data_IF_284510890072
#
_entry.id   IF_284510890072
#
_cell.length_a   1.000
_cell.length_b   1.000
_cell.length_c   1.000
_cell.angle_alpha   90.00
_cell.angle_beta   90.00
_cell.angle_gamma   90.00
#
_symmetry.space_group_name_H-M   'P 1'
#
loop_
_entity.id
_entity.type
_entity.pdbx_description
1 polymer ?
#
# COMPACT_ATOMS: atom_id res chain seq x y z
N UNK A 1 -36.02 30.60 17.41
CA UNK A 1 -34.65 30.48 16.78
C UNK A 1 -35.66 29.09 16.05
N UNK A 2 -35.03 29.16 14.76
CA UNK A 2 -35.92 28.05 14.05
C UNK A 2 -34.47 27.14 13.33
N UNK A 3 -34.31 25.65 13.62
CA UNK A 3 -33.45 25.34 13.46
C UNK A 3 -33.30 25.03 11.56
N UNK A 4 -32.47 25.20 10.65
CA UNK A 4 -32.48 25.57 9.23
C UNK A 4 -32.88 23.59 8.49
N UNK A 5 -34.14 24.14 8.46
CA UNK A 5 -34.39 22.63 7.17
C UNK A 5 -33.65 22.41 6.18
N UNK A 6 -32.41 22.70 6.18
CA UNK A 6 -30.90 22.42 4.73
C UNK A 6 -30.27 21.17 5.56
N UNK A 7 -30.48 21.77 6.91
CA UNK A 7 -28.96 20.70 7.89
C UNK A 7 -29.51 19.57 8.01
N UNK A 8 -30.96 19.31 8.50
CA UNK A 8 -31.90 18.42 8.58
C UNK A 8 -31.98 17.56 7.49
N UNK A 9 -32.32 17.89 6.68
CA UNK A 9 -32.09 17.23 5.35
C UNK A 9 -30.89 16.53 4.86
N UNK A 10 -29.57 17.55 4.72
CA UNK A 10 -28.30 16.95 4.95
C UNK A 10 -28.12 16.19 5.52
N UNK A 11 -28.27 15.69 6.91
CA UNK A 11 -28.08 15.04 7.78
C UNK A 11 -29.36 13.54 7.96
N UNK A 12 -29.98 13.68 6.85
CA UNK A 12 -30.84 12.58 6.79
C UNK A 12 -30.38 11.77 5.08
N UNK A 13 -29.72 12.24 4.59
CA UNK A 13 -29.49 11.85 3.45
C UNK A 13 -27.84 11.30 3.68
N UNK A 14 -27.20 11.83 4.49
CA UNK A 14 -25.83 10.97 4.84
C UNK A 14 -26.27 9.86 5.65
N UNK A 15 -27.18 9.78 6.86
CA UNK A 15 -28.08 8.58 6.80
C UNK A 15 -27.89 7.74 6.06
N UNK A 16 -29.01 7.88 4.88
CA UNK A 16 -29.26 7.04 4.29
C UNK A 16 -28.49 6.07 3.58
N UNK A 17 -26.84 6.65 3.00
CA UNK A 17 -25.76 6.29 2.21
C UNK A 17 -25.21 5.28 3.50
N UNK A 18 -25.13 5.34 4.72
CA UNK A 18 -24.56 4.28 5.55
C UNK A 18 -25.25 3.25 6.11
N UNK A 19 -26.83 2.98 5.42
CA UNK A 19 -27.47 1.57 5.38
C UNK A 19 -26.13 0.59 4.90
N UNK A 20 -25.83 -0.33 6.14
CA UNK A 20 -24.95 -1.68 5.10
C UNK A 20 -26.55 -2.38 4.27
N UNK A 21 -26.31 -2.11 2.99
CA UNK A 21 -27.11 -3.22 2.47
C UNK A 21 -26.38 -4.47 2.53
N UNK A 22 -27.42 -5.60 2.53
CA UNK A 22 -26.79 -6.99 1.97
C UNK A 22 -26.97 -6.77 0.34
N UNK A 23 -27.54 -5.69 -0.20
CA UNK A 23 -27.15 -6.49 -1.92
C UNK A 23 -26.62 -4.89 -2.59
N UNK A 24 -25.50 -4.29 -1.81
CA UNK A 24 -24.92 -3.18 -2.46
C UNK A 24 -23.52 -3.33 -1.48
N UNK A 25 -22.84 -2.86 -2.91
CA UNK A 25 -21.17 -2.97 -2.16
C UNK A 25 -21.05 -1.38 -1.88
N UNK A 26 -20.49 -1.89 -0.42
CA UNK A 26 -20.33 -0.88 0.55
C UNK A 26 -19.12 0.50 -0.72
N UNK A 27 -19.50 1.71 -0.38
CA UNK A 27 -18.84 3.08 -0.38
C UNK A 27 -17.28 2.90 -0.31
N UNK A 28 -16.37 3.16 -1.55
CA UNK A 28 -14.74 3.24 -0.98
C UNK A 28 -14.43 4.87 -0.72
N UNK A 29 -14.12 4.99 0.72
CA UNK A 29 -14.02 5.90 1.16
C UNK A 29 -12.82 6.50 0.52
N UNK A 30 -12.76 7.98 0.03
CA UNK A 30 -11.64 8.63 -0.42
C UNK A 30 -10.54 8.68 0.60
N UNK A 31 -9.39 8.96 0.67
CA UNK A 31 -8.55 8.90 1.63
C UNK A 31 -7.68 10.19 0.72
N UNK A 32 -7.62 11.04 2.37
CA UNK A 32 -7.00 12.51 2.07
C UNK A 32 -6.03 12.26 1.78
N UNK A 33 -5.41 13.48 1.23
CA UNK A 33 -3.63 13.57 1.19
C UNK A 33 -3.26 13.86 2.49
N UNK A 34 -1.92 13.42 2.17
CA UNK A 34 -1.16 13.63 3.47
C UNK A 34 -0.91 15.02 3.55
N UNK A 35 -0.99 16.26 4.95
CA UNK A 35 -1.31 17.29 4.98
C UNK A 35 -0.04 17.86 4.73
N UNK A 36 1.25 17.01 5.05
CA UNK A 36 2.83 17.94 4.93
C UNK A 36 3.63 17.73 3.88
N UNK A 37 3.30 16.77 2.84
CA UNK A 37 3.50 16.21 1.69
C UNK A 37 2.20 15.95 0.68
N UNK A 38 1.12 16.68 0.67
CA UNK A 38 -0.06 16.51 -0.07
C UNK A 38 -0.32 15.11 -0.77
N UNK A 39 0.57 13.67 -0.81
CA UNK A 39 0.28 12.88 -1.17
C UNK A 39 -0.72 11.93 -0.67
N UNK A 40 -1.60 11.24 -1.72
CA UNK A 40 -2.33 10.38 -1.37
C UNK A 40 -1.53 8.52 -1.11
N UNK A 41 -0.54 8.43 -1.44
CA UNK A 41 0.00 7.19 -1.76
C UNK A 41 0.50 7.02 0.45
N UNK A 42 1.44 8.50 0.79
CA UNK A 42 1.97 8.54 1.67
C UNK A 42 1.28 8.60 2.78
N UNK A 43 -0.40 8.78 2.49
CA UNK A 43 -1.37 8.42 3.77
C UNK A 43 -2.10 7.44 3.34
N UNK A 44 -1.86 6.79 1.87
CA UNK A 44 -2.29 5.04 2.51
C UNK A 44 -1.02 4.03 3.26
N UNK A 45 0.49 4.65 2.72
CA UNK A 45 1.51 4.08 3.61
C UNK A 45 1.40 4.09 4.93
N UNK A 46 0.92 5.35 5.61
CA UNK A 46 0.58 6.13 7.04
C UNK A 46 -0.09 4.89 7.32
N UNK A 47 -1.06 4.29 7.13
CA UNK A 47 -2.34 3.80 7.46
C UNK A 47 -1.87 2.65 7.36
N UNK A 48 -1.20 1.77 6.46
CA UNK A 48 -0.21 0.51 6.46
C UNK A 48 0.29 0.09 7.57
N UNK A 49 1.26 1.26 8.08
CA UNK A 49 2.65 0.87 9.20
C UNK A 49 1.88 1.17 10.24
N UNK A 50 0.08 2.30 10.74
CA UNK A 50 -0.68 2.30 11.60
C UNK A 50 -0.87 1.11 12.58
N UNK A 51 -0.42 0.73 14.03
CA UNK A 51 -1.17 -0.53 14.56
C UNK A 51 -2.07 0.39 15.40
N UNK A 52 -3.43 -0.01 15.82
CA UNK A 52 -4.41 0.02 16.47
C UNK A 52 -4.64 0.95 16.89
N UNK A 53 -4.89 1.69 15.47
CA UNK A 53 -5.20 3.35 15.45
C UNK A 53 -4.35 4.02 15.92
N UNK A 54 -3.49 3.70 16.21
CA UNK A 54 -2.21 5.20 16.20
C UNK A 54 -1.79 5.81 16.11
N UNK A 55 -2.90 6.61 14.75
CA UNK A 55 -2.04 7.71 14.06
C UNK A 55 -0.96 8.28 13.95
N UNK A 56 -1.13 9.49 14.85
CA UNK A 56 -0.11 10.28 15.02
C UNK A 56 1.33 9.70 15.26
N UNK A 57 1.00 8.33 16.31
CA UNK A 57 2.77 7.38 16.70
C UNK A 57 2.86 7.21 14.73
N UNK A 58 2.42 6.86 14.22
CA UNK A 58 2.63 6.16 12.70
C UNK A 58 3.27 7.33 12.16
N UNK A 59 2.34 8.87 11.86
CA UNK A 59 3.11 9.75 11.14
C UNK A 59 4.27 10.44 12.14
N UNK A 60 4.75 10.10 13.23
CA UNK A 60 5.64 10.99 13.64
C UNK A 60 6.79 10.03 13.38
N UNK A 61 6.43 8.58 13.34
CA UNK A 61 7.59 7.53 12.76
C UNK A 61 8.12 8.30 11.46
N UNK A 62 7.41 8.20 10.80
CA UNK A 62 7.58 8.91 8.76
C UNK A 62 8.50 9.96 8.96
N UNK A 63 7.84 10.94 9.54
CA UNK A 63 8.47 12.18 9.70
C UNK A 63 9.48 12.14 9.88
N UNK A 64 9.79 11.58 11.39
CA UNK A 64 11.42 10.92 11.66
C UNK A 64 12.49 10.59 10.29
N UNK A 65 11.94 9.35 9.54
CA UNK A 65 12.54 8.20 9.10
C UNK A 65 12.60 9.38 7.36
N UNK A 66 11.99 10.04 7.39
CA UNK A 66 12.39 11.27 6.04
C UNK A 66 13.36 12.20 6.56
N UNK A 67 13.50 12.55 7.66
CA UNK A 67 14.21 13.38 8.32
C UNK A 67 16.07 12.23 8.46
N UNK A 68 15.91 11.66 8.88
CA UNK A 68 16.67 10.55 9.18
C UNK A 68 17.55 9.72 7.18
N UNK A 69 16.66 9.93 6.44
CA UNK A 69 16.93 10.02 5.23
C UNK A 69 17.62 11.32 4.56
N UNK A 70 16.76 12.39 4.68
CA UNK A 70 17.27 14.02 4.51
C UNK A 70 18.49 13.75 4.84
N UNK A 71 19.05 13.82 5.55
CA UNK A 71 20.33 13.69 6.70
C UNK A 71 21.78 12.76 6.30
N UNK A 72 21.21 11.31 5.38
CA UNK A 72 21.94 10.34 5.38
C UNK A 72 22.05 10.78 3.29
N UNK A 73 20.77 10.96 2.90
CA UNK A 73 21.56 10.79 1.43
C UNK A 73 21.19 12.37 0.78
N UNK A 74 21.21 13.79 1.50
CA UNK A 74 20.81 14.90 1.31
C UNK A 74 19.83 14.87 0.28
N UNK A 75 19.18 13.89 -0.52
CA UNK A 75 18.05 14.40 -1.52
C UNK A 75 16.94 14.44 -0.78
N UNK A 76 15.64 15.17 -1.23
CA UNK A 76 14.16 15.00 -0.67
C UNK A 76 14.00 13.34 -0.60
N UNK A 77 13.55 13.98 0.00
CA UNK A 77 12.71 11.96 1.10
C UNK A 77 11.15 11.32 0.22
N UNK A 78 10.68 12.96 0.08
CA UNK A 78 9.71 12.16 -0.52
C UNK A 78 10.32 11.46 -1.88
N UNK A 79 11.18 11.85 -2.59
CA UNK A 79 11.74 11.89 -4.39
C UNK A 79 11.71 9.66 -3.74
N UNK A 80 13.16 9.52 -3.07
CA UNK A 80 13.37 8.39 -2.46
C UNK A 80 12.31 7.43 -1.91
N UNK A 81 11.20 7.96 -1.44
CA UNK A 81 9.85 7.27 -1.02
C UNK A 81 8.91 6.70 -2.21
N UNK A 82 9.11 7.90 -3.15
CA UNK A 82 8.53 7.53 -4.63
C UNK A 82 9.16 6.54 -5.42
N UNK A 83 9.89 7.04 -5.28
CA UNK A 83 11.45 5.50 -6.11
C UNK A 83 11.30 4.08 -5.50
N UNK A 84 11.20 4.37 -3.98
CA UNK A 84 11.00 3.06 -3.17
C UNK A 84 9.41 2.17 -4.08
N UNK A 85 8.44 3.02 -3.36
CA UNK A 85 7.38 2.67 -3.98
C UNK A 85 7.25 1.69 -5.59
N UNK A 86 8.19 2.30 -6.36
CA UNK A 86 7.79 1.96 -8.14
C UNK A 86 8.57 0.91 -8.11
N UNK A 87 10.00 0.60 -7.56
CA UNK A 87 10.81 -0.19 -7.64
C UNK A 87 10.15 -1.67 -7.10
N UNK A 88 9.01 -1.46 -6.06
CA UNK A 88 8.68 -2.69 -5.48
C UNK A 88 7.25 -3.13 -5.67
N UNK A 89 6.97 -1.96 -6.99
CA UNK A 89 5.24 -2.58 -7.22
C UNK A 89 5.93 -3.86 -8.28
N UNK A 90 4.85 -4.93 -8.28
CA UNK A 90 5.00 -5.59 -9.30
C UNK A 90 3.85 -5.43 -10.47
N UNK A 91 4.10 -6.35 -11.80
CA UNK A 91 3.51 -6.16 -12.69
C UNK A 91 2.82 -7.33 -13.13
N UNK A 92 3.10 -8.14 -12.31
CA UNK A 92 2.49 -9.50 -12.53
C UNK A 92 2.36 -10.16 -11.23
N UNK A 93 1.19 -11.23 -11.03
CA UNK A 93 0.92 -11.97 -9.84
C UNK A 93 0.26 -13.30 -10.26
N UNK A 94 0.94 -14.55 -9.76
CA UNK A 94 0.06 -15.20 -9.39
C UNK A 94 -0.99 -15.75 -8.95
N UNK A 95 -2.12 -16.50 -9.63
CA UNK A 95 -3.88 -16.59 -8.99
C UNK A 95 -3.79 -18.05 -9.38
N UNK A 96 -4.01 -18.62 -8.00
CA UNK A 96 -4.33 -20.04 -7.64
C UNK A 96 -5.92 -20.21 -9.05
N UNK A 97 -5.82 -21.25 -9.95
CA UNK A 97 -7.80 -21.37 -10.57
C UNK A 97 -7.25 -22.86 -10.19
N UNK A 98 -9.02 -23.11 -10.21
CA UNK A 98 -9.50 -24.31 -10.54
C UNK A 98 -10.06 -24.97 -11.60
N UNK A 99 -9.30 -25.76 -12.77
CA UNK A 99 -9.71 -26.43 -13.65
C UNK A 99 -9.78 -27.61 -14.04
N UNK A 100 -10.66 -28.50 -13.90
CA UNK A 100 -11.31 -29.80 -14.28
C UNK A 100 -10.55 -30.51 -12.55
N UNK A 101 -10.89 -29.65 -11.84
CA UNK A 101 -10.32 -30.18 -10.27
C UNK A 101 -8.96 -30.26 -9.86
N UNK A 102 -7.93 -29.86 -11.12
CA UNK A 102 -6.98 -29.45 -10.54
C UNK A 102 -6.50 -28.40 -10.10
N UNK A 103 -5.64 -27.53 -9.32
CA UNK A 103 -5.25 -26.27 -9.08
C UNK A 103 -4.26 -26.04 -9.86
N UNK A 104 -4.37 -24.66 -10.59
CA UNK A 104 -3.13 -24.40 -11.29
C UNK A 104 -2.81 -22.79 -11.24
N UNK A 105 -1.67 -22.65 -11.21
CA UNK A 105 -1.03 -20.98 -10.44
C UNK A 105 -0.51 -20.09 -12.04
N UNK A 106 -1.97 -19.55 -12.02
CA UNK A 106 -1.90 -18.61 -13.46
C UNK A 106 -1.82 -17.21 -13.44
N UNK A 107 -0.47 -16.55 -13.92
CA UNK A 107 0.16 -15.10 -14.05
C UNK A 107 -0.85 -14.34 -14.88
N UNK A 108 -1.23 -13.36 -13.86
CA UNK A 108 -1.88 -12.29 -14.41
C UNK A 108 -1.57 -10.93 -13.94
N UNK A 109 -1.82 -10.43 -15.12
CA UNK A 109 -1.33 -8.85 -15.11
C UNK A 109 -2.06 -8.03 -13.44
N UNK A 110 -0.76 -7.39 -12.94
CA UNK A 110 -1.56 -6.46 -11.67
C UNK A 110 -2.22 -4.99 -11.75
N UNK A 111 -3.22 -5.28 -11.68
CA UNK A 111 -3.96 -3.63 -12.21
C UNK A 111 -3.33 -2.20 -11.15
N UNK A 112 -2.99 -1.20 -11.70
CA UNK A 112 -2.20 0.09 -10.57
C UNK A 112 -2.28 0.17 -9.71
N UNK A 113 -3.71 0.36 -8.92
CA UNK A 113 -4.05 0.58 -7.50
C UNK A 113 -3.62 -0.60 -6.46
N UNK A 114 -3.77 -1.92 -7.41
CA UNK A 114 -3.42 -3.36 -6.73
C UNK A 114 -2.04 -3.54 -6.18
N UNK A 115 -1.17 -3.33 -7.51
CA UNK A 115 0.18 -3.03 -7.75
C UNK A 115 0.44 -1.93 -6.49
N UNK A 116 0.29 -1.14 -6.23
CA UNK A 116 0.35 -0.11 -5.16
C UNK A 116 0.11 -0.18 -3.82
N UNK A 117 -1.07 -1.02 -3.59
CA UNK A 117 -1.33 -1.98 -2.72
C UNK A 117 -0.80 -2.71 -1.95
N UNK A 118 0.08 -3.65 -2.93
CA UNK A 118 1.00 -4.70 -3.31
C UNK A 118 2.55 -4.36 -2.54
N UNK A 119 2.83 -3.10 -3.34
CA UNK A 119 4.37 -2.40 -2.92
C UNK A 119 3.98 -2.11 -0.95
N UNK A 120 3.06 -1.21 -1.06
CA UNK A 120 2.98 -1.01 0.36
C UNK A 120 2.96 -1.87 1.54
N UNK A 121 2.15 -2.96 0.80
CA UNK A 121 2.51 -4.13 2.16
C UNK A 121 3.69 -4.65 1.94
N UNK A 122 4.04 -5.05 0.79
CA UNK A 122 5.57 -5.73 1.05
C UNK A 122 6.88 -4.92 1.61
N UNK A 123 6.56 -3.65 1.49
CA UNK A 123 7.67 -2.62 2.11
C UNK A 123 7.59 -2.88 3.71
N UNK A 124 6.13 -2.35 3.93
CA UNK A 124 5.79 -2.47 5.59
C UNK A 124 5.76 -4.17 6.46
N UNK A 125 5.72 -5.06 5.57
CA UNK A 125 6.29 -6.32 5.80
C UNK A 125 8.04 -6.02 6.18
N UNK A 126 8.47 -5.89 5.02
CA UNK A 126 9.95 -5.68 5.19
C UNK A 126 10.59 -5.31 6.16
N UNK A 127 10.22 -4.09 6.21
CA UNK A 127 10.43 -2.84 8.12
C UNK A 127 10.18 -3.70 9.10
N UNK A 128 8.88 -3.78 9.28
CA UNK A 128 8.85 -5.23 10.51
C UNK A 128 9.60 -6.20 10.71
N UNK A 129 10.32 -6.91 9.62
CA UNK A 129 10.97 -7.98 9.64
C UNK A 129 12.74 -7.90 10.06
N UNK A 130 12.89 -6.41 9.99
CA UNK A 130 14.43 -6.14 10.06
C UNK A 130 14.74 -5.95 11.23
N UNK A 131 16.32 -6.18 11.64
CA UNK A 131 16.45 -6.21 12.79
C UNK A 131 17.08 -5.26 13.67
N UNK A 132 17.27 -3.83 13.35
CA UNK A 132 17.24 -2.97 14.00
C UNK A 132 16.07 -2.23 15.14
N UNK A 133 16.71 -1.75 15.88
CA UNK A 133 16.39 -1.47 17.50
C UNK A 133 14.77 -0.78 17.08
N UNK A 134 15.36 0.44 16.65
CA UNK A 134 13.99 1.53 16.38
C UNK A 134 13.33 1.08 14.62
N UNK A 135 11.67 1.62 14.52
CA UNK A 135 10.92 1.20 13.68
C UNK A 135 11.15 2.26 12.76
N UNK A 136 12.10 3.82 13.27
CA UNK A 136 12.40 4.43 12.66
C UNK A 136 13.49 4.48 11.36
N UNK A 137 14.63 3.73 12.32
CA UNK A 137 15.71 3.17 11.62
C UNK A 137 15.59 2.52 10.76
N UNK A 138 14.40 1.58 10.81
CA UNK A 138 14.43 -0.05 9.89
C UNK A 138 13.77 0.93 8.74
N UNK A 139 12.61 1.49 8.82
CA UNK A 139 11.81 2.00 7.52
C UNK A 139 12.89 2.72 6.71
N UNK A 140 13.78 4.26 7.38
CA UNK A 140 14.78 4.84 6.64
C UNK A 140 15.71 3.38 5.90
N UNK A 141 16.40 2.32 6.48
CA UNK A 141 17.09 1.86 5.64
C UNK A 141 16.31 1.17 4.88
N UNK A 142 15.17 0.40 4.88
CA UNK A 142 14.36 -0.27 3.84
C UNK A 142 14.03 0.75 2.63
N UNK A 143 13.71 1.71 2.83
CA UNK A 143 13.24 3.10 1.85
C UNK A 143 14.11 2.81 1.00
N UNK A 144 15.77 3.74 1.73
CA UNK A 144 17.17 3.49 0.93
C UNK A 144 17.01 2.52 -0.14
N UNK A 145 17.27 1.12 0.75
CA UNK A 145 17.55 -0.07 0.09
C UNK A 145 16.59 -0.39 -1.46
N UNK A 146 15.27 0.08 -0.71
CA UNK A 146 14.18 -0.14 -2.27
C UNK A 146 14.60 0.65 -2.99
N UNK A 147 14.72 2.09 -3.04
CA UNK A 147 15.18 3.19 -3.59
C UNK A 147 16.25 2.23 -4.58
N UNK A 148 17.24 2.11 -4.15
CA UNK A 148 18.41 1.17 -4.82
C UNK A 148 18.15 -0.14 -5.43
N UNK A 149 17.08 -0.50 -5.65
CA UNK A 149 16.33 -1.56 -5.79
C UNK A 149 17.53 -3.28 -5.36
N UNK A 150 17.10 -2.85 -4.02
CA UNK A 150 17.64 -3.87 -3.07
C UNK A 150 16.95 -4.08 -1.99
N UNK A 151 16.76 -4.77 -1.03
CA UNK A 151 16.11 -5.21 0.17
C UNK A 151 15.05 -6.26 -0.16
N UNK A 152 14.35 -6.92 1.11
CA UNK A 152 13.63 -7.50 1.17
C UNK A 152 12.27 -7.56 0.40
N UNK A 153 12.04 -6.15 0.66
CA UNK A 153 10.67 -6.42 -0.32
C UNK A 153 10.84 -5.94 -1.69
N UNK A 154 12.59 -5.58 -2.46
CA UNK A 154 12.27 -6.15 -3.85
C UNK A 154 12.33 -7.02 -4.26
N UNK A 155 13.17 -8.49 -3.32
CA UNK A 155 13.40 -9.83 -3.72
C UNK A 155 11.86 -10.28 -3.55
N UNK A 156 11.23 -9.75 -2.60
CA UNK A 156 9.55 -10.69 -2.76
C UNK A 156 8.98 -10.19 -4.29
N UNK A 157 9.25 -8.85 -4.98
CA UNK A 157 8.73 -8.57 -6.29
C UNK A 157 9.59 -9.32 -7.07
N UNK A 158 11.15 -10.12 -7.23
CA UNK A 158 11.50 -10.83 -8.09
C UNK A 158 11.13 -11.68 -7.77
N UNK A 159 10.52 -12.63 -6.50
CA UNK A 159 10.35 -14.25 -6.33
C UNK A 159 8.62 -14.14 -7.29
N UNK A 160 8.06 -13.28 -7.18
CA UNK A 160 6.73 -13.32 -7.78
C UNK A 160 7.04 -13.52 -8.81
N UNK A 161 7.77 -12.37 -9.52
CA UNK A 161 7.40 -12.15 -11.26
C UNK A 161 8.41 -13.45 -11.71
N UNK A 162 9.34 -14.32 -10.91
CA UNK A 162 10.30 -15.34 -10.89
C UNK A 162 9.31 -16.43 -11.27
N UNK A 163 8.17 -16.56 -10.28
CA UNK A 163 6.98 -17.70 -9.98
C UNK A 163 5.96 -17.56 -10.92
N UNK A 164 5.52 -16.27 -11.30
CA UNK A 164 5.12 -16.13 -12.69
C UNK A 164 5.66 -16.30 -13.64
N UNK A 165 6.64 -16.09 -14.14
CA UNK A 165 7.21 -16.53 -15.44
C UNK A 165 7.31 -18.19 -15.08
N UNK A 166 7.95 -19.28 -14.25
CA UNK A 166 8.01 -20.48 -14.20
C UNK A 166 6.72 -21.36 -14.48
N UNK A 167 5.01 -19.88 -14.59
CA UNK A 167 3.78 -21.15 -14.60
C UNK A 167 3.59 -20.59 -16.02
N UNK A 168 4.25 -19.34 -16.63
CA UNK A 168 3.83 -18.89 -17.81
C UNK A 168 2.84 -19.94 -19.18
N UNK A 169 3.26 -21.35 -19.20
CA UNK A 169 2.48 -22.63 -19.66
C UNK A 169 1.31 -21.73 -19.14
N UNK A 170 0.87 -21.55 -18.00
CA UNK A 170 -0.64 -21.45 -17.83
C UNK A 170 -1.38 -20.46 -17.75
N UNK A 171 -0.60 -19.44 -18.64
CA UNK A 171 -1.26 -18.10 -18.87
C UNK A 171 -2.58 -18.05 -19.75
N UNK A 172 -3.21 -19.26 -20.58
CA UNK A 172 -4.06 -19.77 -21.87
C UNK A 172 -5.64 -19.83 -20.42
N UNK A 173 -5.57 -20.49 -19.40
CA UNK A 173 -6.25 -20.33 -18.25
C UNK A 173 -6.71 -19.25 -17.67
N UNK A 174 -6.62 -17.60 -17.93
CA UNK A 174 -6.66 -16.59 -17.88
C UNK A 174 -8.05 -16.11 -18.35
N UNK A 175 -9.01 -16.20 -17.41
CA UNK A 175 -10.29 -15.69 -17.79
C UNK A 175 -10.97 -15.02 -16.88
#
# INVERSE_FOLDING_TARGET
MWANESNVAHYTEQRNQNKMSRRRKAQIRKVLPDPVHGSTVLSKFTNAIMLDGKKTVAESIINKSFSDIQSKTGEPPMNIFNKAIENVRPLVEVRSRRVGGATYQVPVEVKSNRSQALAIRWIVSAVRNRKEKSLTDKLSSELMDAAGNKGSAIKKREDTHKMAEANKAFAHFRW
#
